data_IF_037923118778
#
_entry.id   IF_037923118778
#
_cell.length_a   1.000
_cell.length_b   1.000
_cell.length_c   1.000
_cell.angle_alpha   90.00
_cell.angle_beta   90.00
_cell.angle_gamma   90.00
#
_symmetry.space_group_name_H-M   'P 1'
#
loop_
_entity.id
_entity.type
_entity.pdbx_description
1 polymer ?
#
# COMPACT_ATOMS: atom_id res chain seq x y z
N UNK A 1 -17.35 -15.84 22.90
CA UNK A 1 -15.97 -16.50 22.70
C UNK A 1 -15.63 -16.78 21.36
N UNK A 2 -16.15 -17.14 19.92
CA UNK A 2 -15.60 -16.83 18.86
C UNK A 2 -15.35 -15.17 18.26
N UNK A 3 -16.95 -14.64 18.28
CA UNK A 3 -16.94 -13.29 17.98
C UNK A 3 -15.70 -12.00 19.08
N UNK A 4 -15.49 -12.82 20.25
CA UNK A 4 -14.99 -11.45 21.42
C UNK A 4 -13.08 -12.43 20.52
N UNK A 5 -12.90 -13.27 20.28
CA UNK A 5 -11.39 -13.84 19.68
C UNK A 5 -11.34 -12.53 18.61
N UNK A 6 -12.17 -12.58 17.19
CA UNK A 6 -12.37 -12.03 16.03
C UNK A 6 -12.19 -10.12 16.87
N UNK A 7 -12.97 -10.00 17.70
CA UNK A 7 -13.09 -8.28 17.94
C UNK A 7 -11.23 -7.97 18.29
N UNK A 8 -11.16 -9.32 19.26
CA UNK A 8 -9.31 -8.68 19.66
C UNK A 8 -8.63 -8.94 18.68
N UNK A 9 -8.47 -10.09 17.62
CA UNK A 9 -7.78 -10.32 16.43
C UNK A 9 -7.77 -8.96 15.62
N UNK A 10 -9.09 -8.23 15.84
CA UNK A 10 -8.80 -6.85 14.96
C UNK A 10 -8.17 -5.59 14.93
N UNK A 11 -7.43 -5.90 16.56
CA UNK A 11 -6.75 -4.64 17.38
C UNK A 11 -5.24 -5.34 16.81
N UNK A 12 -5.00 -6.39 17.31
CA UNK A 12 -3.62 -7.01 16.83
C UNK A 12 -2.96 -6.42 15.24
N UNK A 13 -1.91 -5.45 15.29
CA UNK A 13 -1.30 -4.86 13.97
C UNK A 13 -0.76 -6.33 13.26
N UNK A 14 0.55 -6.71 14.19
CA UNK A 14 1.29 -7.83 13.87
C UNK A 14 1.18 -9.47 14.33
N UNK A 15 1.52 -10.43 13.63
CA UNK A 15 1.63 -11.47 14.45
C UNK A 15 2.72 -12.25 14.08
N UNK A 16 3.63 -12.73 15.19
CA UNK A 16 4.72 -13.21 15.18
C UNK A 16 4.83 -14.68 15.54
N UNK A 17 5.28 -15.46 14.57
CA UNK A 17 5.06 -16.92 14.86
C UNK A 17 6.93 -17.29 14.71
N UNK A 18 6.94 -18.12 15.90
CA UNK A 18 7.69 -18.86 16.64
C UNK A 18 8.47 -20.25 16.94
N UNK A 19 9.61 -21.11 16.35
CA UNK A 19 9.73 -22.70 16.99
C UNK A 19 11.25 -22.38 17.35
N UNK A 20 11.37 -21.02 17.95
CA UNK A 20 13.07 -21.02 18.73
C UNK A 20 12.57 -21.37 20.71
N UNK A 21 12.88 -22.16 21.03
CA UNK A 21 12.85 -22.89 22.72
C UNK A 21 13.10 -20.62 23.18
N UNK A 22 12.39 -20.74 24.14
CA UNK A 22 12.65 -19.27 25.25
C UNK A 22 12.71 -18.02 24.50
N UNK A 23 11.71 -17.66 23.68
CA UNK A 23 12.30 -16.40 22.46
C UNK A 23 11.76 -15.18 23.24
N UNK A 24 10.31 -15.19 23.30
CA UNK A 24 9.75 -13.96 24.00
C UNK A 24 9.58 -14.34 25.48
N UNK A 25 9.43 -15.43 25.63
CA UNK A 25 8.31 -15.62 26.70
C UNK A 25 9.60 -15.56 27.91
N UNK A 26 10.76 -15.36 27.93
CA UNK A 26 11.94 -15.18 29.14
C UNK A 26 13.00 -13.70 28.90
N UNK A 27 12.56 -13.34 27.29
CA UNK A 27 13.45 -12.38 27.32
C UNK A 27 12.37 -10.97 26.67
N UNK A 28 12.34 -9.74 28.14
CA UNK A 28 11.70 -8.81 27.41
C UNK A 28 12.36 -7.89 26.40
N UNK A 29 13.54 -8.01 25.28
CA UNK A 29 13.73 -7.47 24.45
C UNK A 29 14.63 -8.98 23.70
N UNK A 30 13.87 -8.99 22.63
CA UNK A 30 14.35 -9.99 21.37
C UNK A 30 14.87 -9.73 20.13
N UNK A 31 14.90 -10.11 19.29
CA UNK A 31 15.12 -9.95 18.21
C UNK A 31 15.26 -11.00 16.84
N UNK A 32 14.97 -10.75 16.02
CA UNK A 32 14.43 -11.59 14.83
C UNK A 32 15.31 -10.98 13.38
N UNK A 33 15.73 -12.06 12.67
CA UNK A 33 16.50 -11.70 11.53
C UNK A 33 15.61 -11.60 9.87
N UNK A 34 15.98 -10.72 9.23
CA UNK A 34 14.95 -9.58 8.57
C UNK A 34 14.39 -10.54 7.54
N UNK A 35 15.31 -11.64 6.90
CA UNK A 35 14.91 -12.57 6.45
C UNK A 35 13.53 -13.34 6.75
N UNK A 36 13.13 -13.29 8.09
CA UNK A 36 11.86 -13.76 8.49
C UNK A 36 10.94 -12.53 8.46
N UNK A 37 10.92 -11.31 8.32
CA UNK A 37 10.25 -10.14 8.40
C UNK A 37 9.14 -10.80 6.69
N UNK A 38 8.12 -10.54 6.96
CA UNK A 38 7.06 -10.56 5.93
C UNK A 38 7.46 -9.60 5.20
N UNK A 39 7.31 -8.82 3.27
CA UNK A 39 7.99 -7.88 2.90
C UNK A 39 6.93 -6.54 3.42
N UNK A 40 5.42 -6.89 3.38
CA UNK A 40 4.84 -6.26 3.48
C UNK A 40 5.11 -5.25 4.97
N UNK A 41 5.86 -5.75 5.92
CA UNK A 41 6.29 -5.04 7.07
C UNK A 41 7.47 -4.30 6.34
N UNK A 42 8.09 -4.98 5.74
CA UNK A 42 9.63 -4.46 5.34
C UNK A 42 9.41 -3.06 4.71
N UNK A 43 8.21 -2.69 3.94
CA UNK A 43 8.08 -1.79 3.09
C UNK A 43 7.10 -0.72 3.81
N UNK A 44 7.40 -0.66 5.43
CA UNK A 44 6.46 -0.12 6.23
C UNK A 44 7.39 0.85 7.01
N UNK A 45 7.49 2.15 7.45
CA UNK A 45 8.29 2.57 8.43
C UNK A 45 7.98 1.46 9.75
N UNK A 46 8.82 1.19 10.74
CA UNK A 46 8.81 0.48 11.98
C UNK A 46 7.82 1.32 13.09
N UNK A 47 7.19 0.68 13.58
CA UNK A 47 6.11 1.54 14.55
C UNK A 47 6.95 1.69 15.57
N UNK A 48 6.86 3.24 15.74
CA UNK A 48 7.85 4.03 17.08
C UNK A 48 6.96 3.63 18.28
N UNK A 49 5.25 3.07 18.14
CA UNK A 49 5.02 2.98 19.70
C UNK A 49 4.62 1.76 19.30
N UNK A 50 4.25 1.41 20.47
CA UNK A 50 3.91 -0.39 21.18
C UNK A 50 2.63 -0.35 20.04
N UNK A 51 2.48 -1.99 19.50
CA UNK A 51 1.33 -1.65 19.20
C UNK A 51 1.25 -3.79 19.25
N UNK A 52 -0.07 -4.11 19.48
CA UNK A 52 -0.62 -5.19 19.75
C UNK A 52 -0.74 -6.36 18.89
N UNK A 53 0.22 -7.14 19.22
CA UNK A 53 1.03 -8.20 18.73
C UNK A 53 0.31 -10.11 18.86
N UNK A 54 0.00 -10.58 18.35
CA UNK A 54 -0.90 -12.10 18.45
C UNK A 54 1.31 -12.74 18.45
N UNK A 55 1.55 -13.60 19.43
CA UNK A 55 2.60 -14.74 19.57
C UNK A 55 1.90 -15.41 19.35
N UNK A 56 2.69 -16.38 18.65
CA UNK A 56 2.71 -17.89 18.50
C UNK A 56 3.61 -18.87 18.43
N UNK A 57 3.51 -19.76 19.42
CA UNK A 57 4.52 -20.79 19.32
C UNK A 57 4.29 -21.80 18.87
N UNK A 58 5.06 -22.20 18.14
CA UNK A 58 4.76 -23.81 17.20
C UNK A 58 6.00 -24.79 17.89
N UNK A 59 5.58 -25.65 17.58
CA UNK A 59 6.43 -27.29 17.07
C UNK A 59 6.15 -27.59 16.08
N UNK A 60 7.13 -28.05 15.36
CA UNK A 60 6.75 -28.38 13.84
C UNK A 60 5.91 -27.68 13.32
N UNK A 61 4.47 -28.30 12.81
CA UNK A 61 3.56 -27.65 12.11
C UNK A 61 2.29 -27.63 13.05
N UNK A 62 2.78 -27.90 14.98
CA UNK A 62 1.47 -27.78 15.69
C UNK A 62 1.99 -26.65 16.22
N UNK A 63 0.68 -25.67 16.73
CA UNK A 63 0.57 -24.51 17.16
C UNK A 63 0.18 -25.14 18.81
N UNK A 64 1.37 -25.02 19.44
CA UNK A 64 1.50 -25.10 20.92
C UNK A 64 1.19 -24.33 22.01
N UNK A 65 1.25 -22.31 21.45
CA UNK A 65 0.79 -21.85 22.33
C UNK A 65 0.58 -20.04 21.64
N UNK A 66 -0.64 -19.60 22.07
CA UNK A 66 -0.73 -18.46 21.76
C UNK A 66 -0.73 -17.51 22.74
N UNK A 67 -0.03 -16.20 22.47
CA UNK A 67 -0.22 -15.02 23.50
C UNK A 67 -0.92 -14.18 23.07
N UNK A 68 -1.39 -12.88 23.81
CA UNK A 68 -1.37 -11.52 23.06
C UNK A 68 -0.72 -10.46 23.66
N UNK A 69 -0.29 -9.57 23.56
CA UNK A 69 0.94 -8.55 23.93
C UNK A 69 1.30 -7.08 23.36
N UNK A 70 2.49 -6.80 23.90
CA UNK A 70 2.44 -5.33 22.94
C UNK A 70 3.96 -5.21 22.53
N UNK A 71 4.74 -5.34 21.28
CA UNK A 71 5.28 -4.67 20.14
C UNK A 71 5.99 -3.46 20.20
N UNK A 72 7.23 -3.39 21.07
CA UNK A 72 7.39 -1.74 20.97
C UNK A 72 8.76 -1.82 20.46
N UNK A 73 9.77 -0.32 20.21
CA UNK A 73 10.71 -0.12 19.96
C UNK A 73 11.55 -0.65 18.88
N UNK A 74 11.21 -0.92 18.28
CA UNK A 74 11.28 -1.82 16.79
C UNK A 74 12.56 -0.63 16.06
N UNK A 75 13.76 -1.89 15.83
CA UNK A 75 15.17 -1.14 15.54
C UNK A 75 15.65 -2.10 14.48
N UNK A 76 16.55 -1.70 13.11
CA UNK A 76 17.43 -2.59 12.67
C UNK A 76 18.17 -2.38 13.24
N UNK A 77 18.97 -3.26 13.44
CA UNK A 77 20.48 -3.51 13.51
C UNK A 77 21.29 -4.75 12.94
N UNK A 78 22.40 -4.65 13.18
CA UNK A 78 23.59 -5.97 12.94
C UNK A 78 24.34 -6.19 13.98
N UNK A 79 24.09 -7.84 13.72
CA UNK A 79 24.64 -8.49 14.67
C UNK A 79 26.45 -8.76 14.25
N UNK A 80 27.00 -9.57 15.35
CA UNK A 80 28.61 -9.77 15.10
C UNK A 80 28.76 -10.44 13.33
N UNK A 81 28.16 -11.02 13.26
CA UNK A 81 28.05 -11.93 11.41
C UNK A 81 27.65 -11.09 10.33
N UNK A 82 27.27 -9.54 10.58
CA UNK A 82 26.49 -9.02 9.80
C UNK A 82 25.55 -9.16 9.39
N UNK A 83 24.42 -9.90 10.13
CA UNK A 83 23.28 -10.24 9.67
C UNK A 83 22.09 -8.95 10.07
N UNK A 84 21.43 -8.92 9.41
CA UNK A 84 20.23 -7.76 9.54
C UNK A 84 19.60 -8.29 10.63
N UNK A 85 19.32 -7.59 11.97
CA UNK A 85 18.26 -8.02 12.50
C UNK A 85 17.10 -7.05 12.80
N UNK A 86 15.80 -7.42 13.09
CA UNK A 86 14.79 -6.39 13.50
C UNK A 86 14.84 -6.48 15.38
N UNK A 87 14.96 -5.95 16.33
CA UNK A 87 15.17 -5.54 17.21
C UNK A 87 13.77 -5.05 17.75
N UNK A 88 13.29 -5.91 18.83
CA UNK A 88 11.94 -5.18 19.44
C UNK A 88 11.92 -5.56 21.02
N UNK A 89 11.07 -5.09 21.89
CA UNK A 89 10.46 -5.30 23.00
C UNK A 89 9.41 -5.63 23.24
N UNK A 90 8.61 -6.76 24.10
CA UNK A 90 7.51 -7.60 24.55
C UNK A 90 7.07 -7.43 25.54
N UNK A 91 6.01 -6.75 25.93
CA UNK A 91 5.18 -6.07 27.15
C UNK A 91 3.81 -7.22 27.71
N UNK A 92 3.60 -6.89 28.77
CA UNK A 92 2.44 -7.44 28.92
C UNK A 92 1.68 -9.03 28.15
N UNK A 93 2.46 -9.84 28.19
CA UNK A 93 2.07 -10.79 27.50
C UNK A 93 1.00 -11.53 28.25
N UNK A 94 0.12 -11.85 27.84
CA UNK A 94 -1.22 -12.52 28.09
C UNK A 94 -1.37 -13.65 27.18
N UNK A 95 -1.50 -15.23 28.12
CA UNK A 95 -2.25 -16.43 27.19
C UNK A 95 -3.10 -16.14 26.42
N UNK A 96 -3.26 -16.56 25.47
CA UNK A 96 -4.50 -16.35 24.44
C UNK A 96 -4.89 -17.57 23.73
N UNK A 97 -6.07 -18.18 23.37
CA UNK A 97 -7.10 -19.05 22.95
C UNK A 97 -5.75 -20.10 22.10
N UNK A 98 -6.14 -21.07 21.89
CA UNK A 98 -4.69 -21.56 20.14
C UNK A 98 -5.74 -21.58 19.35
N UNK A 99 -5.09 -20.67 18.03
CA UNK A 99 -5.34 -20.31 17.08
C UNK A 99 -4.94 -21.14 15.46
N UNK A 100 -5.50 -22.45 15.48
CA UNK A 100 -5.16 -23.31 14.47
C UNK A 100 -5.01 -22.35 13.09
N UNK A 101 -5.88 -21.86 12.57
CA UNK A 101 -5.94 -20.79 11.46
C UNK A 101 -4.53 -20.48 10.74
N UNK A 102 -3.80 -20.20 12.05
CA UNK A 102 -2.09 -19.58 11.71
C UNK A 102 -1.14 -20.98 11.39
N UNK A 103 -1.57 -22.22 12.08
CA UNK A 103 -0.43 -23.32 11.15
C UNK A 103 0.15 -23.40 10.05
N UNK A 104 -0.19 -22.59 9.06
CA UNK A 104 0.36 -22.57 8.43
C UNK A 104 1.11 -21.28 7.86
N UNK A 105 1.34 -20.53 8.94
CA UNK A 105 2.07 -19.07 8.79
C UNK A 105 3.04 -19.43 9.14
N UNK A 106 4.65 -18.99 8.06
CA UNK A 106 6.11 -19.42 8.20
C UNK A 106 6.36 -18.73 9.51
N UNK A 107 7.63 -19.19 9.84
CA UNK A 107 8.31 -18.58 10.95
C UNK A 107 8.70 -17.41 10.60
N UNK A 108 8.54 -16.21 11.30
CA UNK A 108 8.62 -14.87 10.79
C UNK A 108 7.75 -13.77 11.83
N UNK A 109 7.38 -12.47 11.21
CA UNK A 109 6.62 -11.86 11.61
C UNK A 109 5.80 -11.43 10.27
N UNK A 110 4.47 -11.29 10.57
CA UNK A 110 3.44 -11.32 9.36
C UNK A 110 2.67 -9.71 10.07
N UNK A 111 1.87 -9.21 8.85
CA UNK A 111 0.81 -7.89 9.37
C UNK A 111 -0.42 -9.52 9.38
N UNK A 112 -1.14 -8.22 10.39
CA UNK A 112 -2.33 -9.47 10.21
C UNK A 112 -3.56 -9.08 9.65
N UNK A 113 -4.44 -9.77 8.72
CA UNK A 113 -5.07 -9.79 7.45
C UNK A 113 -6.32 -8.76 7.97
N UNK A 114 -6.26 -9.32 9.42
CA UNK A 114 -7.57 -8.71 9.80
C UNK A 114 -7.64 -7.47 10.33
N UNK A 115 -6.66 -6.47 10.63
CA UNK A 115 -6.00 -5.39 11.02
C UNK A 115 -7.05 -4.55 9.78
N UNK A 116 -7.41 -3.69 10.62
CA UNK A 116 -8.12 -2.02 9.32
C UNK A 116 -7.36 -1.77 8.32
N UNK A 117 -5.68 -1.30 8.78
CA UNK A 117 -4.97 -0.94 7.85
C UNK A 117 -4.39 -1.94 6.78
N UNK A 118 -4.57 -2.98 7.00
CA UNK A 118 -4.31 -4.06 6.43
C UNK A 118 -3.74 -3.59 4.77
N UNK A 119 -4.95 -2.96 4.32
CA UNK A 119 -5.18 -2.86 2.99
C UNK A 119 -4.88 -1.36 2.97
N UNK A 120 -4.26 -0.32 3.75
CA UNK A 120 -3.79 0.71 3.23
C UNK A 120 -2.41 0.38 2.44
N UNK A 121 -1.91 -0.45 2.29
CA UNK A 121 -0.40 -0.88 1.62
C UNK A 121 -0.59 -1.15 -0.13
N UNK A 122 -1.98 -1.43 -0.16
CA UNK A 122 -2.29 -1.65 -1.63
C UNK A 122 -2.82 -0.08 -2.20
N UNK A 123 -2.70 1.04 -1.06
CA UNK A 123 -2.74 2.30 -1.80
C UNK A 123 -1.39 2.89 -1.97
N UNK A 124 -1.27 3.59 -3.52
CA UNK A 124 0.10 4.03 -3.39
C UNK A 124 0.48 5.49 -2.85
N UNK A 125 0.98 5.64 -2.31
CA UNK A 125 1.68 6.78 -1.49
C UNK A 125 1.38 8.00 -2.40
N UNK A 126 1.27 8.11 -3.55
CA UNK A 126 1.03 9.46 -4.27
C UNK A 126 -0.60 10.05 -4.46
N UNK A 127 -1.29 8.58 -3.77
CA UNK A 127 -2.66 9.05 -3.86
C UNK A 127 -3.10 10.03 -2.37
N UNK A 128 -1.99 10.23 -1.15
CA UNK A 128 -2.65 11.12 -0.25
C UNK A 128 -1.75 12.70 -1.08
N UNK A 129 -0.94 12.54 -1.44
CA UNK A 129 -0.26 13.18 -1.82
C UNK A 129 -1.32 14.27 -2.88
N UNK A 130 -2.00 13.52 -3.52
CA UNK A 130 -2.38 14.04 -4.86
C UNK A 130 -3.64 14.84 -4.00
N UNK A 131 -4.23 14.51 -2.93
CA UNK A 131 -5.59 14.84 -2.35
C UNK A 131 -4.95 16.31 -1.67
N UNK A 132 -3.93 16.45 -1.17
CA UNK A 132 -2.97 17.68 -0.18
C UNK A 132 -2.47 18.70 -1.56
N UNK A 133 -2.38 18.53 -2.95
CA UNK A 133 -1.52 19.13 -3.39
C UNK A 133 -2.12 20.38 -4.10
N UNK A 134 -1.86 21.76 -3.96
CA UNK A 134 -2.13 22.62 -4.40
C UNK A 134 -1.19 23.18 -5.97
N UNK A 135 -0.23 22.35 -6.16
CA UNK A 135 0.53 22.60 -7.28
C UNK A 135 0.10 21.64 -8.67
N UNK A 136 -0.78 22.55 -9.26
CA UNK A 136 -1.16 21.78 -10.70
C UNK A 136 -0.03 20.77 -11.96
N UNK A 137 1.05 21.16 -11.31
CA UNK A 137 2.12 20.22 -12.31
C UNK A 137 2.06 19.06 -11.36
N UNK A 138 2.15 18.75 -10.11
CA UNK A 138 2.28 17.56 -9.31
C UNK A 138 0.98 17.06 -9.42
N UNK A 139 -0.30 17.76 -9.75
CA UNK A 139 -1.47 17.11 -9.44
C UNK A 139 -2.22 16.81 -10.80
N UNK A 140 -1.36 16.72 -12.02
CA UNK A 140 -1.11 16.32 -13.37
C UNK A 140 -0.25 15.24 -13.46
N UNK A 141 0.53 15.00 -13.03
CA UNK A 141 1.81 13.77 -12.83
C UNK A 141 1.15 12.68 -12.01
N UNK A 142 0.69 13.18 -10.78
CA UNK A 142 -0.42 12.04 -10.03
C UNK A 142 -1.84 11.83 -11.06
N UNK A 143 -2.71 12.49 -11.93
CA UNK A 143 -3.57 12.37 -12.42
C UNK A 143 -2.80 10.71 -13.35
N UNK A 144 -1.70 11.41 -14.09
CA UNK A 144 -1.12 10.74 -15.21
C UNK A 144 -0.94 9.02 -14.43
N UNK A 145 -0.23 8.85 -13.35
CA UNK A 145 -0.15 7.91 -12.34
C UNK A 145 -1.59 6.92 -12.21
N UNK A 146 -2.23 7.81 -11.79
CA UNK A 146 -3.82 7.02 -11.32
C UNK A 146 -4.28 6.38 -12.78
N UNK A 147 -3.98 6.76 -13.93
CA UNK A 147 -4.65 6.45 -15.20
C UNK A 147 -3.36 5.47 -15.42
N UNK A 148 -2.45 5.15 -15.14
CA UNK A 148 -1.73 3.69 -15.04
C UNK A 148 -1.94 2.53 -14.32
N UNK A 149 -2.37 3.13 -13.04
CA UNK A 149 -2.40 1.88 -11.95
C UNK A 149 -3.87 1.43 -11.99
N UNK A 150 -4.91 2.64 -13.02
CA UNK A 150 -6.50 1.86 -13.33
C UNK A 150 -6.46 0.58 -14.70
N UNK A 151 -4.92 0.64 -15.14
CA UNK A 151 -4.67 0.12 -16.19
C UNK A 151 -4.36 0.64 -17.56
N UNK A 152 -4.73 1.73 -17.69
CA UNK A 152 -4.45 2.44 -19.22
C UNK A 152 -3.08 2.91 -19.06
N UNK A 153 -2.23 1.94 -19.82
CA UNK A 153 -1.38 1.99 -19.76
C UNK A 153 -0.45 2.65 -21.07
N UNK A 154 -1.30 2.55 -21.97
CA UNK A 154 -1.32 3.72 -23.45
C UNK A 154 -1.48 5.09 -23.01
N UNK A 155 -0.82 5.69 -22.43
CA UNK A 155 -0.96 7.07 -22.34
C UNK A 155 0.38 7.77 -23.20
N UNK A 156 -0.13 9.20 -24.11
CA UNK A 156 0.43 10.22 -24.58
C UNK A 156 0.36 11.35 -23.81
N UNK A 157 1.12 11.40 -22.91
CA UNK A 157 1.11 13.12 -22.62
C UNK A 157 1.83 14.07 -23.04
N UNK A 158 1.01 15.22 -22.83
CA UNK A 158 1.16 16.58 -24.07
C UNK A 158 2.50 16.98 -23.04
N UNK A 159 3.92 17.77 -23.92
CA UNK A 159 4.77 18.40 -23.20
C UNK A 159 4.08 19.68 -21.92
N UNK A 160 4.26 19.91 -21.27
CA UNK A 160 3.94 21.45 -20.29
C UNK A 160 4.68 22.49 -20.72
N UNK A 161 5.72 22.29 -21.44
CA UNK A 161 6.63 23.51 -21.87
C UNK A 161 5.91 24.78 -22.97
N UNK A 162 4.93 24.27 -23.55
CA UNK A 162 5.08 25.42 -24.83
C UNK A 162 2.59 25.31 -24.53
N UNK A 163 2.31 25.09 -23.82
CA UNK A 163 0.78 24.35 -24.18
C UNK A 163 -0.15 25.36 -23.11
N UNK A 164 -0.42 26.68 -22.72
CA UNK A 164 -1.36 27.24 -22.34
C UNK A 164 -2.88 26.79 -22.84
N UNK A 165 -3.75 26.20 -22.40
CA UNK A 165 -4.65 25.64 -22.55
C UNK A 165 -4.85 24.96 -23.58
N UNK A 166 -4.24 23.53 -23.23
CA UNK A 166 -4.17 22.05 -24.18
C UNK A 166 -4.62 21.55 -22.78
N UNK A 167 -4.79 20.35 -23.58
CA UNK A 167 -5.52 19.12 -22.43
C UNK A 167 -3.90 18.36 -22.45
N UNK A 168 -3.87 17.69 -21.00
CA UNK A 168 -2.48 16.84 -20.81
C UNK A 168 -1.83 16.23 -21.19
N UNK A 169 -3.05 15.02 -21.76
CA UNK A 169 -2.73 14.03 -23.03
C UNK A 169 -4.04 13.07 -23.58
N UNK A 170 -3.69 12.17 -24.46
CA UNK A 170 -4.33 11.63 -24.67
C UNK A 170 -3.94 10.06 -24.59
N UNK A 171 -5.16 9.04 -24.51
CA UNK A 171 -5.35 7.53 -24.71
C UNK A 171 -6.37 7.29 -25.72
N UNK A 172 -6.22 6.04 -25.77
CA UNK A 172 -7.28 5.14 -26.54
C UNK A 172 -7.69 3.94 -25.70
N UNK A 173 -8.58 3.43 -25.24
CA UNK A 173 -9.42 2.69 -24.47
C UNK A 173 -9.79 1.48 -25.22
N UNK A 174 -9.51 0.82 -26.55
CA UNK A 174 -10.38 0.25 -27.04
C UNK A 174 -10.53 1.03 -28.30
N UNK A 175 -12.06 1.41 -28.98
CA UNK A 175 -11.80 1.81 -30.29
C UNK A 175 -12.62 3.40 -29.79
N UNK A 176 -12.42 3.31 -27.94
CA UNK A 176 -12.72 4.78 -27.60
C UNK A 176 -11.07 5.63 -27.63
N UNK A 177 -11.33 7.13 -27.76
CA UNK A 177 -10.34 7.89 -27.78
C UNK A 177 -10.51 9.09 -26.95
N UNK A 178 -10.04 8.93 -25.93
CA UNK A 178 -10.01 10.33 -24.90
C UNK A 178 -9.09 11.19 -24.96
N UNK A 179 -9.01 12.82 -24.85
CA UNK A 179 -8.16 13.51 -24.26
C UNK A 179 -8.67 13.93 -22.83
N UNK A 180 -7.63 13.92 -21.71
CA UNK A 180 -7.76 14.13 -20.37
C UNK A 180 -7.35 15.44 -20.30
N UNK A 181 -7.40 16.09 -19.37
CA UNK A 181 -7.13 17.26 -18.53
C UNK A 181 -7.70 17.81 -16.89
N UNK A 182 -6.65 17.69 -16.48
CA UNK A 182 -6.86 17.57 -14.44
C UNK A 182 -6.71 18.70 -14.26
N UNK A 183 -7.69 19.44 -13.26
CA UNK A 183 -7.58 20.70 -12.56
C UNK A 183 -7.52 20.59 -11.12
N UNK A 184 -7.05 21.19 -10.47
CA UNK A 184 -7.02 21.22 -9.25
C UNK A 184 -7.94 22.76 -8.32
N UNK A 185 -8.55 22.66 -9.71
CA UNK A 185 -9.71 24.30 -9.16
C UNK A 185 -11.00 23.86 -8.61
N UNK A 186 -11.78 24.14 -7.28
CA UNK A 186 -12.88 23.94 -7.53
C UNK A 186 -13.93 24.01 -7.86
N UNK A 187 -13.85 25.66 -8.75
CA UNK A 187 -14.67 26.47 -9.61
C UNK A 187 -14.11 25.67 -11.35
N UNK A 188 -13.67 25.08 -11.39
CA UNK A 188 -13.08 23.93 -12.35
C UNK A 188 -14.89 24.20 -13.88
N UNK A 189 -15.48 23.49 -13.23
CA UNK A 189 -17.42 23.47 -14.25
C UNK A 189 -17.34 24.64 -15.23
N UNK A 190 -17.16 26.13 -14.40
CA UNK A 190 -17.22 27.25 -14.88
C UNK A 190 -15.92 27.94 -15.57
N UNK A 191 -14.74 27.33 -15.21
CA UNK A 191 -13.69 27.94 -15.70
C UNK A 191 -12.90 26.88 -17.33
N UNK A 192 -13.73 25.82 -17.41
CA UNK A 192 -13.37 25.36 -18.48
C UNK A 192 -14.53 24.63 -19.59
N UNK A 193 -16.00 25.38 -19.48
CA UNK A 193 -16.65 25.43 -19.88
C UNK A 193 -16.49 25.47 -21.57
N UNK A 194 -15.40 26.66 -21.77
CA UNK A 194 -15.12 26.64 -23.38
C UNK A 194 -13.91 26.28 -23.84
N UNK A 195 -13.16 25.46 -22.84
CA UNK A 195 -12.20 24.87 -23.18
C UNK A 195 -12.69 23.83 -23.65
N UNK A 196 -13.63 22.53 -22.68
CA UNK A 196 -14.40 21.60 -23.26
C UNK A 196 -14.80 21.73 -24.13
N UNK A 197 -15.99 22.47 -24.82
CA UNK A 197 -16.46 23.19 -25.94
C UNK A 197 -15.24 22.81 -27.40
N UNK A 198 -14.59 23.52 -26.68
CA UNK A 198 -13.21 23.49 -27.86
C UNK A 198 -12.41 21.99 -28.16
N UNK A 199 -11.99 21.29 -27.15
CA UNK A 199 -11.66 19.85 -27.30
C UNK A 199 -13.12 19.03 -27.81
N UNK A 200 -14.06 19.24 -27.38
CA UNK A 200 -15.21 18.42 -28.43
C UNK A 200 -15.36 18.77 -30.20
N UNK A 201 -15.05 20.16 -30.09
CA UNK A 201 -15.18 20.43 -31.50
C UNK A 201 -13.85 19.85 -32.36
N UNK A 202 -12.42 19.75 -31.60
CA UNK A 202 -11.24 19.48 -32.07
C UNK A 202 -11.33 17.93 -31.93
N UNK A 203 -11.87 17.14 -31.57
CA UNK A 203 -12.03 15.28 -31.79
C UNK A 203 -13.18 15.18 -32.29
N UNK A 204 -13.81 15.80 -32.63
CA UNK A 204 -15.58 15.80 -33.96
C UNK A 204 -14.66 16.18 -35.53
N UNK A 205 -13.62 17.48 -35.56
CA UNK A 205 -13.04 17.56 -37.01
C UNK A 205 -12.05 16.45 -37.26
N UNK A 206 -11.34 15.71 -35.97
CA UNK A 206 -10.45 14.65 -36.41
C UNK A 206 -10.84 13.36 -37.09
N UNK A 207 -12.51 13.52 -37.34
CA UNK A 207 -13.21 12.27 -37.69
C UNK A 207 -13.03 12.08 -39.08
N UNK A 208 -12.40 12.64 -40.17
CA UNK A 208 -12.39 12.31 -41.28
C UNK A 208 -10.97 11.80 -41.79
N UNK A 209 -10.58 10.22 -41.82
CA UNK A 209 -9.61 9.60 -42.08
C UNK A 209 -9.67 9.40 -43.47
N UNK A 210 -9.00 9.77 -44.23
CA UNK A 210 -8.94 9.97 -46.28
C UNK A 210 -8.53 8.54 -46.31
N UNK A 211 -9.15 7.31 -46.29
CA UNK A 211 -8.33 6.18 -46.66
C UNK A 211 -7.87 6.01 -48.21
N UNK A 212 -6.87 6.70 -48.54
CA UNK A 212 -6.85 6.60 -50.11
C UNK A 212 -5.96 4.96 -50.83
N UNK A 213 -6.54 4.46 -51.64
CA UNK A 213 -6.12 3.53 -51.72
C UNK A 213 -4.55 4.27 -53.04
N UNK A 214 -3.02 3.69 -52.70
CA UNK A 214 -2.45 3.47 -53.40
C UNK A 214 -2.31 3.39 -54.51
N UNK A 215 -2.54 3.81 -55.95
CA UNK A 215 -2.62 2.87 -56.92
C UNK A 215 -1.29 3.21 -57.77
#
# INVERSE_FOLDING_TARGET
>A
MQNEIQEVLRTVKYVMVTDFKNHWEEIKRSSFPKSFTHPLILRQPLSKAAVRTLFIKREKQKVIGCSIGYSSKFTWGKNGSNFTLIHFFVTDLQPFPILNEYKNLKIGWHLNKMYPDFNDHLIPCFLAEMGETEDWRLFELYCHYLLKLIGVNSLHPFPTVRNKGKADGEFFLGDLYVLYDATVNNNFREDKKEQIAKYVLKVRGKRTVTIGRQQ
#
